data_IF_688921357903
#
_entry.id   IF_688921357903
#
_cell.length_a   1.000
_cell.length_b   1.000
_cell.length_c   1.000
_cell.angle_alpha   90.00
_cell.angle_beta   90.00
_cell.angle_gamma   90.00
#
_symmetry.space_group_name_H-M   'P 1'
#
loop_
_entity.id
_entity.type
_entity.pdbx_description
1 polymer ?
#
# COMPACT_ATOMS: atom_id res chain seq x y z
N UNK A 1 83.99 47.01 -39.50
CA UNK A 1 83.41 48.37 -38.95
C UNK A 1 82.68 48.63 -38.11
N UNK A 2 82.77 49.07 -37.09
CA UNK A 2 81.77 49.74 -35.95
C UNK A 2 80.90 49.38 -35.30
N UNK A 3 80.75 48.56 -34.09
CA UNK A 3 80.77 49.03 -32.95
C UNK A 3 79.19 49.22 -32.19
N UNK A 4 79.31 48.57 -31.22
CA UNK A 4 78.87 49.15 -29.96
C UNK A 4 77.06 49.79 -30.07
N UNK A 5 76.01 48.95 -29.23
CA UNK A 5 75.97 49.32 -28.01
C UNK A 5 75.37 48.64 -27.24
N UNK A 6 76.09 47.76 -26.29
CA UNK A 6 75.81 48.00 -25.16
C UNK A 6 74.51 48.47 -24.18
N UNK A 7 73.82 48.65 -24.01
CA UNK A 7 73.40 49.16 -22.89
C UNK A 7 71.72 48.90 -21.95
N UNK A 8 72.17 48.59 -21.15
CA UNK A 8 70.97 48.75 -20.26
C UNK A 8 69.41 48.25 -20.62
N UNK A 9 68.91 47.50 -20.04
CA UNK A 9 67.58 47.23 -19.43
C UNK A 9 67.74 46.80 -17.96
N UNK A 10 68.17 47.84 -17.23
CA UNK A 10 66.98 47.87 -15.78
C UNK A 10 66.12 47.41 -16.22
N UNK A 11 65.54 46.20 -15.52
CA UNK A 11 64.36 45.67 -14.23
C UNK A 11 63.28 46.67 -14.26
N UNK A 12 62.23 45.81 -14.88
CA UNK A 12 61.02 46.03 -14.02
C UNK A 12 60.35 44.58 -13.81
N UNK A 13 60.49 44.64 -12.96
CA UNK A 13 60.03 43.08 -11.78
C UNK A 13 58.28 43.94 -11.13
N UNK A 14 57.64 43.06 -12.84
CA UNK A 14 56.14 43.32 -12.05
C UNK A 14 56.09 41.78 -11.80
N UNK A 15 55.47 41.84 -10.51
CA UNK A 15 55.05 41.16 -9.81
C UNK A 15 53.57 41.00 -10.39
N UNK A 16 52.93 40.04 -11.38
CA UNK A 16 51.82 39.07 -11.50
C UNK A 16 51.59 38.53 -10.68
N UNK A 17 50.70 39.06 -9.68
CA UNK A 17 50.09 37.99 -8.62
C UNK A 17 48.85 37.55 -9.26
N UNK A 18 48.99 36.19 -9.92
CA UNK A 18 48.32 35.70 -10.03
C UNK A 18 47.14 35.30 -9.09
N UNK A 19 45.44 36.16 -8.99
CA UNK A 19 44.86 35.45 -8.16
C UNK A 19 44.38 34.08 -8.22
N UNK A 20 44.77 33.09 -8.28
CA UNK A 20 44.35 31.26 -8.25
C UNK A 20 42.84 32.07 -7.62
N UNK A 21 42.06 32.23 -8.26
CA UNK A 21 40.30 31.57 -8.24
C UNK A 21 40.12 30.33 -7.96
N UNK A 22 39.93 29.48 -6.80
CA UNK A 22 39.70 28.46 -6.45
C UNK A 22 37.71 28.15 -7.16
N UNK A 23 37.64 28.08 -7.68
CA UNK A 23 36.51 27.83 -8.25
C UNK A 23 36.37 26.56 -7.10
N UNK A 24 35.35 26.63 -6.14
CA UNK A 24 34.80 25.50 -5.42
C UNK A 24 33.95 24.80 -6.26
N UNK A 25 34.02 24.38 -7.35
CA UNK A 25 32.74 23.59 -8.14
C UNK A 25 31.92 22.53 -7.02
N UNK A 26 30.56 22.62 -6.28
CA UNK A 26 30.03 22.56 -5.25
C UNK A 26 29.46 21.00 -5.95
N UNK A 27 29.93 20.15 -5.82
CA UNK A 27 29.26 18.52 -6.73
C UNK A 27 27.83 18.76 -5.72
N UNK A 28 26.84 18.61 -6.02
CA UNK A 28 25.75 18.73 -5.63
C UNK A 28 25.55 17.14 -6.13
N UNK A 29 25.97 16.53 -4.42
CA UNK A 29 25.59 14.96 -4.31
C UNK A 29 23.81 15.01 -4.23
N UNK A 30 24.05 14.74 -5.49
CA UNK A 30 22.40 13.93 -5.47
C UNK A 30 22.22 12.81 -4.70
N UNK A 31 21.60 12.99 -3.63
CA UNK A 31 21.19 11.81 -2.84
C UNK A 31 20.39 10.45 -3.60
N UNK A 32 20.95 9.80 -3.74
CA UNK A 32 20.22 8.32 -4.69
C UNK A 32 18.98 8.20 -3.71
N UNK A 33 17.76 8.53 -3.94
CA UNK A 33 16.89 8.04 -3.03
C UNK A 33 16.91 6.57 -3.26
N UNK A 34 17.04 5.93 -1.48
CA UNK A 34 17.60 4.60 -1.65
C UNK A 34 16.99 3.78 -2.02
N UNK A 35 17.13 2.08 -2.32
CA UNK A 35 16.76 1.29 -3.16
C UNK A 35 15.48 0.70 -2.16
N UNK A 36 15.24 1.51 -1.11
CA UNK A 36 14.18 0.83 0.13
C UNK A 36 13.05 2.21 -0.21
N UNK A 37 11.81 1.64 0.10
CA UNK A 37 10.92 2.72 -0.04
C UNK A 37 11.19 3.66 1.19
N UNK A 38 10.25 5.05 1.30
CA UNK A 38 10.89 5.58 2.64
C UNK A 38 9.74 5.03 3.31
N UNK A 39 10.09 4.57 5.09
CA UNK A 39 9.95 4.27 6.23
C UNK A 39 8.27 5.70 6.45
N UNK A 40 7.22 4.77 6.80
CA UNK A 40 6.06 5.66 7.53
C UNK A 40 6.69 6.50 8.65
N UNK A 41 6.37 7.91 8.46
CA UNK A 41 6.56 8.25 9.62
C UNK A 41 5.44 7.86 10.58
N UNK A 42 6.31 8.08 12.23
CA UNK A 42 5.31 7.97 13.34
C UNK A 42 3.68 7.99 13.18
N UNK A 43 2.74 7.61 13.52
CA UNK A 43 1.51 7.76 13.42
C UNK A 43 1.25 8.33 12.44
N UNK A 44 1.51 7.66 10.83
CA UNK A 44 1.06 7.39 9.69
C UNK A 44 -0.15 6.71 9.55
N UNK A 45 -1.19 7.01 8.97
CA UNK A 45 -2.57 6.63 8.55
C UNK A 45 -1.89 5.45 7.10
N UNK A 46 -2.34 4.39 7.05
CA UNK A 46 -2.15 2.81 5.88
C UNK A 46 -3.84 3.17 4.98
N UNK A 47 -3.44 2.98 4.07
CA UNK A 47 -4.68 2.57 3.02
C UNK A 47 -4.19 1.86 2.24
N UNK A 48 -5.11 1.40 0.91
CA UNK A 48 -4.75 0.33 -0.32
C UNK A 48 -5.97 0.04 -0.88
N UNK A 49 -6.15 -0.11 -2.17
CA UNK A 49 -7.30 -0.06 -3.23
C UNK A 49 -8.01 -1.74 -3.19
N UNK A 50 -8.96 -1.91 -3.00
CA UNK A 50 -9.00 -3.31 -3.76
C UNK A 50 -10.35 -3.03 -4.85
N UNK A 51 -10.02 -3.22 -6.26
CA UNK A 51 -11.01 -3.49 -7.52
C UNK A 51 -12.10 -4.45 -7.04
N UNK A 52 -12.73 -4.69 -6.66
CA UNK A 52 -13.86 -5.65 -6.52
C UNK A 52 -14.80 -5.73 -7.94
N UNK A 53 -14.31 -5.51 -8.88
CA UNK A 53 -15.10 -5.13 -10.19
C UNK A 53 -13.99 -6.09 -11.72
N UNK A 54 -15.03 -6.35 -12.53
CA UNK A 54 -14.16 -7.12 -13.72
C UNK A 54 -13.59 -5.82 -14.48
N UNK A 55 -13.12 -4.48 -14.23
CA UNK A 55 -12.75 -3.70 -14.82
C UNK A 55 -11.28 -4.16 -14.61
N UNK A 56 -10.56 -4.07 -16.00
CA UNK A 56 -9.23 -4.54 -15.99
C UNK A 56 -8.15 -3.64 -15.10
N UNK A 57 -8.56 -2.45 -15.27
CA UNK A 57 -7.37 -1.52 -14.97
C UNK A 57 -8.35 -0.28 -14.24
N UNK A 58 -8.04 -0.27 -12.66
CA UNK A 58 -8.54 1.11 -12.35
C UNK A 58 -7.67 1.83 -11.45
N UNK A 59 -7.93 2.85 -12.20
CA UNK A 59 -7.01 3.90 -11.55
C UNK A 59 -7.15 4.68 -10.21
N UNK A 60 -6.58 4.84 -9.59
CA UNK A 60 -6.46 4.76 -7.95
C UNK A 60 -6.01 6.62 -7.24
N UNK A 61 -6.71 6.99 -6.75
CA UNK A 61 -6.06 8.36 -6.03
C UNK A 61 -6.07 8.64 -4.98
N UNK A 62 -5.60 9.01 -3.96
CA UNK A 62 -5.99 9.28 -2.31
C UNK A 62 -5.38 10.64 -2.01
N UNK A 63 -6.26 11.75 -1.82
CA UNK A 63 -6.05 13.40 -2.05
C UNK A 63 -5.38 13.74 -3.39
N UNK A 64 -4.06 13.78 -2.96
CA UNK A 64 -2.69 13.91 -3.71
C UNK A 64 -1.97 12.94 -4.37
N UNK A 65 -2.01 11.81 -3.23
CA UNK A 65 -1.10 10.65 -3.39
C UNK A 65 -2.17 9.38 -4.98
N UNK A 66 -0.98 9.26 -5.88
CA UNK A 66 -1.09 8.33 -6.84
C UNK A 66 -1.05 6.75 -6.43
N UNK A 67 -1.88 5.85 -6.53
CA UNK A 67 -2.12 4.77 -5.57
C UNK A 67 -1.50 3.71 -7.09
N UNK A 68 -1.91 4.01 -8.04
CA UNK A 68 -1.76 3.63 -8.95
C UNK A 68 -2.97 2.99 -9.83
N UNK A 69 -2.46 2.29 -10.52
CA UNK A 69 -3.84 1.24 -11.51
C UNK A 69 -3.70 -0.36 -10.83
N UNK A 70 -5.08 -0.57 -10.40
CA UNK A 70 -5.02 -1.83 -9.45
C UNK A 70 -5.97 -2.94 -10.86
N UNK A 71 -5.49 -4.18 -10.70
CA UNK A 71 -6.22 -4.72 -11.96
C UNK A 71 -7.73 -5.11 -11.15
N UNK A 72 -8.16 -6.42 -12.37
CA UNK A 72 -9.81 -6.43 -11.94
C UNK A 72 -9.52 -7.56 -10.45
N UNK A 73 -10.04 -7.97 -9.26
CA UNK A 73 -9.94 -8.71 -8.09
C UNK A 73 -8.83 -8.46 -7.88
N UNK A 74 -7.81 -7.67 -7.69
CA UNK A 74 -6.90 -7.27 -7.23
C UNK A 74 -7.12 -6.02 -5.77
N UNK A 75 -5.84 -6.54 -4.86
CA UNK A 75 -5.61 -5.16 -3.89
C UNK A 75 -4.31 -4.48 -4.24
N UNK A 76 -4.13 -2.93 -3.97
CA UNK A 76 -3.24 -2.31 -4.40
C UNK A 76 -1.90 -3.01 -3.02
N UNK A 77 -0.88 -2.23 -3.06
CA UNK A 77 -0.04 -2.01 -1.74
C UNK A 77 -0.58 -0.97 -0.75
N UNK A 78 -0.19 -1.11 0.20
CA UNK A 78 -0.06 0.10 1.01
C UNK A 78 0.55 0.63 0.78
N UNK A 79 -0.25 2.15 0.84
CA UNK A 79 0.37 3.62 0.56
C UNK A 79 0.23 4.19 2.54
N UNK A 80 0.97 4.88 2.39
CA UNK A 80 0.76 5.88 3.76
C UNK A 80 0.49 7.59 3.53
N UNK A 81 -0.86 7.99 4.37
CA UNK A 81 -0.54 9.42 4.71
C UNK A 81 -0.28 10.10 5.62
N UNK A 82 -0.73 11.12 6.36
CA UNK A 82 -0.96 11.73 7.19
C UNK A 82 -2.43 11.47 8.12
N UNK A 83 -2.51 11.51 8.96
CA UNK A 83 -3.87 11.40 9.90
C UNK A 83 -4.48 12.81 9.07
N UNK A 84 -6.00 12.82 8.34
CA UNK A 84 -6.48 13.88 8.01
C UNK A 84 -7.67 13.09 6.99
N UNK A 85 -8.61 13.93 5.98
CA UNK A 85 -9.80 13.81 5.34
C UNK A 85 -9.53 13.94 4.03
N UNK A 86 -9.27 12.84 3.48
CA UNK A 86 -8.68 12.64 1.81
C UNK A 86 -10.12 12.59 0.88
N UNK A 87 -10.06 12.91 -0.18
CA UNK A 87 -10.41 12.07 -1.29
C UNK A 87 -9.82 10.70 -1.71
N UNK A 88 -10.89 9.77 -1.94
CA UNK A 88 -10.59 8.72 -2.51
C UNK A 88 -11.33 8.42 -4.38
N UNK A 89 -10.51 9.24 -5.22
CA UNK A 89 -11.02 8.29 -6.77
C UNK A 89 -10.30 7.02 -6.89
N UNK A 90 -11.44 6.38 -7.20
CA UNK A 90 -11.19 4.96 -7.48
C UNK A 90 -11.86 4.71 -9.12
N UNK A 91 -11.40 4.97 -10.10
CA UNK A 91 -11.82 4.79 -11.01
C UNK A 91 -12.94 6.02 -11.56
N UNK A 92 -14.15 6.02 -11.80
CA UNK A 92 -15.09 7.13 -11.81
C UNK A 92 -15.72 7.14 -10.52
N UNK A 93 -15.28 6.80 -9.69
CA UNK A 93 -16.36 6.72 -7.92
C UNK A 93 -14.89 7.41 -7.12
N UNK A 94 -15.63 8.45 -6.44
CA UNK A 94 -15.41 9.19 -5.60
C UNK A 94 -16.14 9.06 -4.15
N UNK A 95 -14.87 9.05 -2.86
CA UNK A 95 -15.43 8.73 -1.62
C UNK A 95 -14.60 9.78 -0.45
N UNK A 96 -14.96 10.50 0.36
CA UNK A 96 -14.72 11.13 1.25
C UNK A 96 -14.05 10.04 2.25
N UNK A 97 -12.90 10.13 2.38
CA UNK A 97 -12.17 8.88 3.55
C UNK A 97 -11.49 9.80 4.39
N UNK A 98 -11.44 9.73 5.89
CA UNK A 98 -11.28 9.95 7.25
C UNK A 98 -10.49 8.99 7.66
N UNK A 99 -8.89 9.37 7.45
CA UNK A 99 -7.90 8.67 7.81
C UNK A 99 -7.58 9.03 9.26
N UNK A 100 -7.37 8.07 9.84
CA UNK A 100 -7.08 8.53 11.59
C UNK A 100 -5.38 7.90 11.49
N UNK A 101 -4.35 8.12 12.61
CA UNK A 101 -3.24 8.02 12.87
C UNK A 101 -2.98 6.43 13.31
N UNK A 102 -2.51 5.35 12.39
CA UNK A 102 -2.28 4.22 12.94
C UNK A 102 -2.75 3.27 12.89
N UNK A 103 -3.85 3.78 11.90
CA UNK A 103 -4.77 2.98 11.23
C UNK A 103 -4.38 2.58 9.93
N UNK A 104 -4.91 1.15 9.68
CA UNK A 104 -5.07 0.60 8.19
C UNK A 104 -6.17 0.33 7.59
N UNK A 105 -6.06 0.54 6.40
CA UNK A 105 -7.87 0.85 5.31
C UNK A 105 -7.78 0.39 4.35
N UNK A 106 -8.73 -0.07 4.01
CA UNK A 106 -9.09 -0.94 2.83
C UNK A 106 -9.81 0.18 1.66
N UNK A 107 -10.54 0.56 0.84
CA UNK A 107 -11.24 1.17 -0.35
C UNK A 107 -11.21 0.34 -0.63
N UNK A 108 -12.62 -0.13 -0.81
CA UNK A 108 -13.16 -1.12 -2.07
C UNK A 108 -13.92 -0.77 -2.92
N UNK A 109 -13.78 -0.91 -4.60
CA UNK A 109 -14.36 -0.65 -5.52
C UNK A 109 -15.52 -1.46 -5.74
N UNK A 110 -16.79 -1.22 -5.82
CA UNK A 110 -17.76 -1.90 -6.46
C UNK A 110 -18.47 -1.65 -7.49
N UNK A 111 -19.59 -2.53 -7.56
CA UNK A 111 -20.23 -1.67 -8.70
C UNK A 111 -21.54 -0.44 -8.15
N UNK A 112 -21.59 -0.95 -6.67
CA UNK A 112 -22.55 0.13 -5.46
C UNK A 112 -21.44 1.46 -5.54
N UNK A 113 -20.32 1.36 -5.66
CA UNK A 113 -19.17 2.12 -5.16
C UNK A 113 -18.49 1.78 -4.32
N UNK A 114 -17.87 2.90 -3.58
CA UNK A 114 -16.65 2.25 -2.40
C UNK A 114 -16.88 2.76 -1.25
N UNK A 115 -16.64 1.05 -0.55
CA UNK A 115 -16.76 0.94 0.39
C UNK A 115 -15.63 1.17 1.30
N UNK A 116 -15.67 1.90 2.45
CA UNK A 116 -13.99 2.26 3.20
C UNK A 116 -14.00 0.98 4.65
N UNK A 117 -13.01 0.17 4.66
CA UNK A 117 -12.61 -0.57 6.39
C UNK A 117 -11.56 0.44 6.53
N UNK A 118 -11.99 0.18 7.70
CA UNK A 118 -11.02 0.69 9.12
C UNK A 118 -10.27 -0.84 10.16
N UNK A 119 -9.27 -0.89 10.18
CA UNK A 119 -8.62 -1.85 10.74
C UNK A 119 -7.64 -1.65 12.18
N UNK A 120 -7.28 -2.00 13.20
CA UNK A 120 -5.82 -2.19 13.71
C UNK A 120 -4.86 -2.32 12.56
N UNK A 121 -3.76 -1.74 12.55
CA UNK A 121 -2.64 -2.17 11.93
C UNK A 121 -1.80 -3.14 12.52
N UNK A 122 -1.94 -4.30 12.06
CA UNK A 122 -0.98 -5.65 12.38
C UNK A 122 0.66 -5.51 12.45
N UNK A 123 0.81 -5.94 13.77
CA UNK A 123 2.63 -5.36 13.99
C UNK A 123 3.44 -7.03 14.70
N UNK A 124 2.01 -7.97 14.72
CA UNK A 124 2.74 -8.84 15.69
C UNK A 124 3.76 -9.97 14.67
N UNK A 125 5.33 -10.39 15.65
CA UNK A 125 5.90 -11.34 14.32
C UNK A 125 5.55 -12.53 14.66
N UNK A 126 4.47 -12.13 15.80
CA UNK A 126 4.75 -14.29 16.30
C UNK A 126 3.06 -15.19 15.66
N UNK A 127 2.45 -14.35 15.22
CA UNK A 127 1.12 -14.50 14.76
C UNK A 127 0.78 -14.06 13.30
N UNK A 128 0.03 -14.52 12.57
CA UNK A 128 -0.56 -14.28 11.10
C UNK A 128 -1.80 -13.70 11.32
N UNK A 129 -2.32 -12.45 10.69
CA UNK A 129 -3.56 -11.78 10.81
C UNK A 129 -4.78 -12.29 9.94
N UNK A 130 -5.48 -12.90 9.65
CA UNK A 130 -6.97 -13.10 8.86
C UNK A 130 -7.24 -12.06 8.87
N UNK A 131 -8.05 -11.56 7.84
CA UNK A 131 -9.39 -10.74 7.70
C UNK A 131 -10.38 -11.11 6.74
N UNK A 132 -11.52 -10.64 6.57
CA UNK A 132 -12.54 -10.94 5.80
C UNK A 132 -12.91 -9.64 5.92
N UNK A 133 -13.29 -9.09 4.29
CA UNK A 133 -14.16 -8.07 3.96
C UNK A 133 -15.34 -8.59 3.03
N UNK A 134 -16.09 -8.64 3.70
CA UNK A 134 -17.25 -9.13 3.13
C UNK A 134 -18.16 -7.51 2.10
N UNK A 135 -17.97 -8.18 1.07
CA UNK A 135 -18.64 -6.98 -0.21
C UNK A 135 -19.91 -7.70 -0.38
N UNK A 136 -20.23 -8.70 -0.40
CA UNK A 136 -21.49 -9.38 -0.77
C UNK A 136 -23.01 -8.76 0.03
N UNK A 137 -23.86 -7.72 -0.76
CA UNK A 137 -25.06 -7.22 -0.58
C UNK A 137 -26.21 -8.28 -0.02
N UNK A 138 -26.48 -7.58 1.41
CA UNK A 138 -27.87 -7.90 2.32
C UNK A 138 -27.28 -9.16 2.95
N UNK A 139 -26.09 -10.05 2.82
CA UNK A 139 -25.45 -11.28 3.16
C UNK A 139 -24.74 -11.25 4.22
N UNK A 140 -24.87 -12.09 5.79
CA UNK A 140 -24.06 -11.89 6.78
C UNK A 140 -22.88 -13.55 6.58
N UNK A 141 -22.05 -13.16 6.28
CA UNK A 141 -20.94 -14.06 6.28
C UNK A 141 -19.92 -14.60 7.37
N UNK A 142 -19.38 -15.92 7.23
CA UNK A 142 -18.27 -16.54 8.55
C UNK A 142 -17.47 -17.18 7.44
N UNK A 143 -16.33 -17.19 7.68
CA UNK A 143 -14.94 -17.84 7.84
C UNK A 143 -14.71 -18.92 8.95
N UNK A 144 -15.04 -20.52 8.27
CA UNK A 144 -14.71 -21.49 8.72
C UNK A 144 -13.84 -22.32 8.38
N UNK A 145 -13.50 -23.56 8.88
CA UNK A 145 -12.50 -24.11 8.52
C UNK A 145 -13.13 -24.91 7.26
N UNK A 146 -12.57 -25.65 6.21
CA UNK A 146 -13.36 -26.44 5.23
C UNK A 146 -14.46 -27.22 5.31
N UNK A 147 -14.23 -28.16 6.20
CA UNK A 147 -15.23 -28.82 6.72
C UNK A 147 -16.45 -28.21 7.57
N UNK A 148 -16.34 -26.85 8.21
CA UNK A 148 -17.25 -25.91 8.81
C UNK A 148 -17.46 -26.33 10.74
N UNK A 149 -16.67 -27.23 10.96
CA UNK A 149 -16.73 -27.41 12.56
C UNK A 149 -16.30 -26.27 13.17
N UNK A 150 -15.18 -25.30 12.82
CA UNK A 150 -14.40 -24.16 13.51
C UNK A 150 -14.78 -22.78 12.66
N UNK A 151 -15.24 -21.99 13.44
CA UNK A 151 -15.31 -20.52 12.68
C UNK A 151 -13.96 -20.21 13.32
N UNK A 152 -13.58 -19.40 12.19
CA UNK A 152 -12.15 -18.38 12.60
C UNK A 152 -12.87 -17.14 12.49
N UNK A 153 -13.69 -16.53 11.69
CA UNK A 153 -14.21 -15.28 11.65
C UNK A 153 -16.09 -15.52 11.52
N UNK A 154 -16.18 -15.49 12.45
CA UNK A 154 -18.02 -14.85 12.46
C UNK A 154 -18.75 -14.17 12.08
N UNK A 155 -19.74 -13.74 11.64
CA UNK A 155 -21.39 -13.14 11.41
C UNK A 155 -20.70 -11.50 10.76
N UNK A 156 -19.73 -11.61 9.85
CA UNK A 156 -19.08 -10.30 9.01
C UNK A 156 -20.56 -9.90 8.34
N UNK A 157 -21.32 -8.73 8.81
CA UNK A 157 -22.45 -8.32 7.56
C UNK A 157 -22.04 -8.04 6.23
N UNK A 158 -22.66 -7.98 5.49
CA UNK A 158 -22.82 -6.52 4.32
C UNK A 158 -22.11 -5.83 4.69
N UNK A 159 -20.87 -5.37 3.84
CA UNK A 159 -20.11 -3.87 3.39
C UNK A 159 -19.39 -4.16 4.88
N UNK A 160 -19.18 -5.02 5.49
CA UNK A 160 -18.61 -4.77 6.93
C UNK A 160 -17.29 -5.81 7.08
N UNK A 161 -16.32 -5.96 8.22
CA UNK A 161 -14.98 -6.42 8.04
C UNK A 161 -14.93 -7.39 9.18
N UNK A 162 -14.11 -8.27 9.26
CA UNK A 162 -13.97 -9.23 10.61
C UNK A 162 -12.43 -9.55 10.62
N UNK A 163 -11.58 -9.59 11.50
CA UNK A 163 -10.60 -10.26 11.40
C UNK A 163 -9.89 -10.90 12.70
N UNK A 164 -8.98 -11.39 12.59
CA UNK A 164 -8.68 -12.72 13.88
C UNK A 164 -6.96 -12.98 13.84
N UNK A 165 -5.87 -12.34 14.60
CA UNK A 165 -5.01 -12.93 14.69
C UNK A 165 -4.99 -14.71 15.18
N UNK A 166 -4.18 -15.57 14.25
CA UNK A 166 -4.18 -17.02 14.39
C UNK A 166 -2.34 -17.32 14.44
N UNK A 167 -2.11 -18.17 14.82
CA UNK A 167 -1.19 -19.27 14.93
C UNK A 167 -0.77 -19.71 13.02
N UNK A 168 0.52 -19.90 12.60
CA UNK A 168 1.01 -19.90 11.52
C UNK A 168 0.46 -21.10 11.37
N UNK A 169 -0.29 -21.33 9.69
CA UNK A 169 -0.68 -22.87 9.86
C UNK A 169 -1.21 -23.24 8.32
N UNK A 170 -0.25 -24.34 7.80
CA UNK A 170 -1.15 -24.31 6.84
C UNK A 170 -2.97 -24.75 6.26
N UNK A 171 -3.68 -24.38 6.31
CA UNK A 171 -5.13 -24.12 6.32
C UNK A 171 -5.92 -24.54 5.04
N UNK A 172 -7.82 -25.15 4.85
CA UNK A 172 -8.26 -25.57 4.21
C UNK A 172 -9.50 -23.88 4.33
N UNK A 173 -10.11 -23.09 4.05
CA UNK A 173 -11.04 -22.47 4.85
C UNK A 173 -12.10 -22.21 3.64
N UNK A 174 -13.37 -22.22 4.19
CA UNK A 174 -14.52 -22.05 3.29
C UNK A 174 -15.38 -20.71 3.88
N UNK A 175 -15.95 -19.97 3.09
CA UNK A 175 -17.03 -19.01 3.48
C UNK A 175 -18.43 -19.94 3.61
N UNK A 176 -18.72 -19.40 4.52
CA UNK A 176 -20.55 -19.84 4.76
C UNK A 176 -21.29 -18.45 4.87
N UNK A 177 -22.79 -18.98 4.43
CA UNK A 177 -23.63 -17.54 5.89
C UNK A 177 -24.26 -18.76 6.25
N UNK A 178 -24.55 -18.41 7.42
CA UNK A 178 -25.30 -19.22 8.87
C UNK A 178 -24.76 -20.51 8.39
N UNK A 179 -25.05 -21.63 8.54
CA UNK A 179 -25.44 -23.24 8.03
C UNK A 179 -24.81 -23.20 6.58
N UNK A 180 -25.17 -22.64 5.50
CA UNK A 180 -24.59 -22.94 4.17
C UNK A 180 -23.39 -22.05 3.87
N UNK A 181 -22.60 -23.37 3.38
CA UNK A 181 -21.51 -23.34 2.64
C UNK A 181 -21.55 -22.36 1.30
N UNK A 182 -20.80 -21.27 0.82
CA UNK A 182 -20.91 -20.52 -0.06
C UNK A 182 -20.05 -20.95 -1.22
N UNK A 183 -18.73 -20.51 -0.49
CA UNK A 183 -17.48 -21.64 -1.67
C UNK A 183 -16.48 -21.93 -0.66
N UNK A 184 -15.29 -22.53 -1.05
CA UNK A 184 -13.93 -23.14 -0.49
C UNK A 184 -13.26 -21.79 -1.22
N UNK A 185 -12.45 -21.40 0.12
CA UNK A 185 -11.04 -20.72 -0.38
C UNK A 185 -10.15 -21.10 -1.10
N UNK A 186 -9.03 -20.79 -1.55
CA UNK A 186 -8.04 -21.43 -1.88
C UNK A 186 -7.12 -21.89 -0.91
N UNK A 187 -6.69 -22.73 -0.81
CA UNK A 187 -5.93 -23.28 0.14
C UNK A 187 -4.96 -22.11 0.84
N UNK A 188 -4.14 -21.41 1.65
CA UNK A 188 -3.43 -20.70 2.24
C UNK A 188 -2.03 -21.18 3.04
N UNK A 189 -1.21 -21.14 3.28
CA UNK A 189 -0.39 -21.16 4.54
C UNK A 189 -0.20 -20.03 5.00
N UNK A 190 -0.45 -19.56 6.01
CA UNK A 190 -0.49 -18.28 7.14
C UNK A 190 0.84 -18.42 7.78
N UNK A 191 1.42 -17.30 7.73
CA UNK A 191 2.77 -17.24 7.82
C UNK A 191 2.92 -15.82 8.70
N UNK A 192 4.16 -16.04 10.00
CA UNK A 192 4.34 -14.74 11.18
C UNK A 192 4.07 -13.59 10.24
N UNK A 193 3.87 -12.65 10.94
CA UNK A 193 3.97 -11.59 10.54
C UNK A 193 3.42 -10.51 9.23
N UNK A 194 2.49 -11.62 8.90
CA UNK A 194 1.52 -11.29 7.42
C UNK A 194 -0.02 -11.32 7.86
N UNK A 195 -0.25 -10.51 6.71
CA UNK A 195 -1.63 -10.18 6.70
C UNK A 195 -2.12 -10.78 5.53
N UNK A 196 -3.32 -11.79 5.83
CA UNK A 196 -3.91 -12.66 5.07
C UNK A 196 -5.81 -11.64 4.90
N UNK A 197 -5.85 -11.14 3.76
CA UNK A 197 -6.77 -10.39 3.64
C UNK A 197 -7.91 -11.57 2.79
N UNK A 198 -9.30 -12.00 2.97
CA UNK A 198 -10.15 -12.28 2.19
C UNK A 198 -11.39 -11.86 1.48
N UNK A 199 -10.96 -11.09 0.63
CA UNK A 199 -12.06 -10.24 -0.24
C UNK A 199 -13.39 -11.46 -0.87
N UNK A 200 -14.68 -11.52 0.07
CA UNK A 200 -16.06 -12.14 -0.93
C UNK A 200 -16.51 -11.07 -1.41
N UNK A 201 -16.72 -10.97 -2.67
CA UNK A 201 -17.53 -10.25 -3.75
C UNK A 201 -18.48 -11.34 -4.19
N UNK A 202 -19.22 -10.32 -4.76
CA UNK A 202 -19.98 -11.28 -5.98
C UNK A 202 -21.61 -11.55 -5.19
N UNK A 203 -22.22 -12.53 -5.37
CA UNK A 203 -23.69 -12.87 -4.70
C UNK A 203 -23.36 -14.20 -3.80
N UNK A 204 -24.20 -14.56 -3.08
CA UNK A 204 -24.58 -15.62 -2.30
C UNK A 204 -24.93 -17.02 -3.38
N UNK A 205 -25.38 -16.61 -3.92
CA UNK A 205 -25.17 -17.98 -5.29
C UNK A 205 -24.14 -18.29 -6.34
N UNK A 206 -23.41 -16.89 -6.45
CA UNK A 206 -22.07 -17.17 -7.28
C UNK A 206 -20.78 -16.41 -6.83
N UNK A 207 -20.60 -16.52 -5.46
CA UNK A 207 -19.86 -15.81 -4.59
C UNK A 207 -17.88 -16.11 -5.50
N UNK A 208 -17.07 -14.51 -5.15
CA UNK A 208 -16.16 -14.97 -5.72
C UNK A 208 -15.05 -14.38 -4.43
N UNK A 209 -14.03 -15.81 -4.13
CA UNK A 209 -13.29 -15.13 -2.91
C UNK A 209 -11.72 -14.98 -3.79
N UNK A 210 -11.04 -13.91 -3.23
CA UNK A 210 -10.24 -13.93 -3.33
C UNK A 210 -8.82 -13.29 -1.84
N UNK A 211 -7.87 -14.25 -2.52
CA UNK A 211 -6.76 -13.66 -1.08
C UNK A 211 -5.69 -12.55 -1.59
N UNK A 212 -5.27 -11.40 -0.93
CA UNK A 212 -4.44 -10.62 -1.01
C UNK A 212 -3.68 -10.96 0.03
N UNK A 213 -2.12 -11.25 0.06
CA UNK A 213 -1.46 -11.23 1.14
C UNK A 213 -0.58 -9.99 1.55
N UNK A 214 -0.11 -9.59 3.03
CA UNK A 214 1.02 -8.11 2.79
C UNK A 214 1.60 -8.87 4.05
#
# INVERSE_FOLDING_TARGET
MNRSIIMKILRERRTVRALAAVVLAGVAISASAGLYPPAAPPGSAFIRVFNGTTQPKVPAQIGDKNVGDTAALEASPYIFLAPGSYQAKIGSASQNVPLQGSKCYTAALEQSGVHVFEQDCFNSQLKALVSVFNLVDGATVSLKTADGSQAVIDNVGANASGHREVNPVKTSLAVYSGATKLADAKPVTLERGKTFSLFVTGSTSQPVLIWSVN
#
